data_IF_017597478625
#
_entry.id   IF_017597478625
#
_cell.length_a   1.000
_cell.length_b   1.000
_cell.length_c   1.000
_cell.angle_alpha   90.00
_cell.angle_beta   90.00
_cell.angle_gamma   90.00
#
_symmetry.space_group_name_H-M   'P 1'
#
loop_
_entity.id
_entity.type
_entity.pdbx_description
1 polymer ?
#
# COMPACT_ATOMS: atom_id res chain seq x y z
N UNK A 1 12.31 2.21 -17.78
CA UNK A 1 11.88 3.43 -17.31
C UNK A 1 11.89 2.81 -15.70
N UNK A 2 12.21 3.43 -14.54
CA UNK A 2 12.08 2.78 -13.47
C UNK A 2 11.00 3.14 -12.56
N UNK A 3 9.63 2.93 -11.60
CA UNK A 3 9.15 3.35 -11.09
C UNK A 3 9.19 4.17 -10.33
N UNK A 4 8.72 5.30 -10.30
CA UNK A 4 8.49 6.09 -9.35
C UNK A 4 7.67 6.34 -7.65
N UNK A 5 6.72 5.23 -8.05
CA UNK A 5 5.87 4.44 -7.07
C UNK A 5 5.85 3.85 -7.01
N UNK A 6 5.25 3.04 -5.94
CA UNK A 6 5.06 1.59 -5.58
C UNK A 6 3.13 1.95 -5.41
N UNK A 7 2.66 1.50 -6.06
CA UNK A 7 1.15 1.21 -5.40
C UNK A 7 1.02 0.40 -4.65
N UNK A 8 -0.15 0.62 -4.03
CA UNK A 8 -1.12 -0.46 -2.72
C UNK A 8 -2.18 -0.04 -3.02
N UNK A 9 -3.13 -1.44 -3.06
CA UNK A 9 -4.88 -1.08 -3.17
C UNK A 9 -5.00 -1.71 -1.58
N UNK A 10 -5.81 -0.64 -1.27
CA UNK A 10 -6.66 -0.77 0.20
C UNK A 10 -8.06 -1.55 -0.02
N UNK A 11 -8.06 -2.29 0.59
CA UNK A 11 -9.68 -2.85 0.58
C UNK A 11 -10.38 -2.82 1.99
N UNK A 12 -11.52 -3.26 2.35
CA UNK A 12 -12.61 -3.12 3.56
C UNK A 12 -12.33 -4.58 3.85
N UNK A 13 -12.13 -5.40 4.16
CA UNK A 13 -12.07 -6.77 4.46
C UNK A 13 -13.29 -6.72 5.98
N UNK A 14 -13.72 -7.84 6.01
CA UNK A 14 -15.02 -7.83 7.43
C UNK A 14 -14.22 -7.16 8.57
N UNK A 15 -13.43 -7.84 9.32
CA UNK A 15 -12.84 -7.10 10.12
C UNK A 15 -11.68 -5.94 10.12
N UNK A 16 -11.24 -5.64 9.01
CA UNK A 16 -9.56 -5.40 8.80
C UNK A 16 -9.85 -4.65 7.64
N UNK A 17 -9.25 -3.82 7.59
CA UNK A 17 -8.24 -2.86 6.08
C UNK A 17 -7.05 -3.65 5.93
N UNK A 18 -7.15 -4.19 4.39
CA UNK A 18 -6.01 -4.64 3.76
C UNK A 18 -5.29 -3.65 2.87
N UNK A 19 -3.85 -3.75 3.19
CA UNK A 19 -3.16 -2.89 2.09
C UNK A 19 -2.23 -3.76 1.53
N UNK A 20 -2.26 -3.95 0.01
CA UNK A 20 -1.60 -4.64 -0.90
C UNK A 20 -0.35 -3.93 -1.71
N UNK A 21 0.63 -4.52 -2.02
CA UNK A 21 1.74 -3.12 -2.97
C UNK A 21 1.55 -4.12 -4.35
N UNK A 22 1.67 -3.77 -5.26
CA UNK A 22 1.37 -4.45 -6.49
C UNK A 22 3.29 -4.71 -6.68
N UNK A 23 3.77 -3.81 -6.86
CA UNK A 23 5.28 -4.06 -6.84
C UNK A 23 6.32 -4.40 -6.15
N UNK A 24 5.96 -4.90 -4.86
CA UNK A 24 6.70 -5.44 -4.25
C UNK A 24 6.16 -6.59 -3.11
N UNK A 25 6.14 -7.34 -2.67
CA UNK A 25 6.05 -8.54 -1.96
C UNK A 25 5.52 -8.01 -0.46
N UNK A 26 4.44 -6.99 -0.39
CA UNK A 26 4.08 -6.25 1.24
C UNK A 26 2.54 -6.40 1.26
N UNK A 27 2.18 -6.95 1.96
CA UNK A 27 0.75 -6.99 2.73
C UNK A 27 1.02 -6.38 3.89
N UNK A 28 -0.31 -5.42 4.49
CA UNK A 28 -0.25 -5.34 5.43
C UNK A 28 -2.02 -5.43 6.31
N UNK A 29 -2.20 -5.01 7.24
CA UNK A 29 -3.63 -4.70 7.49
C UNK A 29 -3.86 -4.07 9.11
N UNK A 30 -5.03 -3.50 9.34
CA UNK A 30 -5.18 -2.66 10.59
C UNK A 30 -6.44 -2.70 10.31
N UNK A 31 -7.42 -2.15 12.11
CA UNK A 31 -8.43 -2.41 12.10
C UNK A 31 -9.19 -0.74 11.44
N UNK A 32 -7.77 0.28 11.87
CA UNK A 32 -8.48 1.31 10.89
C UNK A 32 -7.59 1.73 9.77
N UNK A 33 -8.37 2.42 8.83
CA UNK A 33 -7.28 3.24 7.83
C UNK A 33 -6.36 3.71 8.52
N UNK A 34 -6.16 4.44 9.27
CA UNK A 34 -4.29 5.02 9.55
C UNK A 34 -3.56 3.82 10.50
N UNK A 35 -4.45 3.03 11.15
CA UNK A 35 -3.22 2.20 11.62
C UNK A 35 -2.93 1.52 9.96
N UNK A 36 -3.34 0.93 9.18
CA UNK A 36 -2.86 0.21 8.03
C UNK A 36 -2.04 0.91 7.12
N UNK A 37 -2.64 2.28 7.09
CA UNK A 37 -1.31 3.19 6.35
C UNK A 37 -0.30 2.60 6.90
N UNK A 38 0.14 3.33 8.52
CA UNK A 38 0.94 3.24 9.15
C UNK A 38 2.05 2.04 9.20
N UNK A 39 1.08 1.00 9.14
CA UNK A 39 1.59 -0.56 9.05
C UNK A 39 2.72 -0.80 8.00
N UNK A 40 1.20 -0.24 6.64
CA UNK A 40 2.31 -0.33 5.60
C UNK A 40 3.53 0.17 5.13
N UNK A 41 3.70 1.70 5.82
CA UNK A 41 4.64 2.67 5.55
C UNK A 41 6.04 1.60 5.98
N UNK A 42 5.85 1.27 7.42
CA UNK A 42 6.42 0.75 8.19
C UNK A 42 6.93 -0.60 7.14
N UNK A 43 6.21 -1.57 6.75
CA UNK A 43 6.90 -2.72 6.34
C UNK A 43 7.46 -2.46 5.15
N UNK A 44 6.70 -2.07 4.18
CA UNK A 44 7.48 -1.45 3.01
C UNK A 44 8.75 -0.63 3.23
N UNK A 45 9.31 0.02 4.19
CA UNK A 45 10.45 0.42 5.02
C UNK A 45 11.63 -0.23 5.24
N UNK A 46 10.98 -1.56 6.02
CA UNK A 46 11.50 -2.59 6.50
C UNK A 46 12.10 -3.25 5.08
N UNK A 47 10.98 -3.41 3.91
CA UNK A 47 10.94 -4.62 3.07
C UNK A 47 12.49 -3.94 2.32
N UNK A 48 12.53 -2.84 2.06
CA UNK A 48 13.52 -1.95 1.20
C UNK A 48 14.92 -1.60 1.72
N UNK A 49 14.72 -1.79 2.98
CA UNK A 49 16.01 -1.27 3.60
C UNK A 49 17.28 -2.65 3.88
N UNK A 50 18.46 -2.29 2.91
CA UNK A 50 19.37 -2.47 2.54
C UNK A 50 19.58 -3.30 1.31
N UNK A 51 18.15 -3.34 0.12
CA UNK A 51 18.03 -3.92 -1.16
C UNK A 51 18.32 -2.61 -1.94
N UNK A 52 18.66 -3.55 -3.34
CA UNK A 52 18.58 -2.68 -4.36
C UNK A 52 17.87 -1.90 -4.94
N UNK A 53 16.96 -1.10 -5.00
CA UNK A 53 15.61 -0.74 -5.46
C UNK A 53 15.52 -0.92 -6.87
N UNK A 54 16.61 -0.61 -7.75
CA UNK A 54 16.41 -1.53 -9.22
C UNK A 54 16.12 -2.72 -9.31
N UNK A 55 16.39 -3.95 -8.59
CA UNK A 55 15.90 -5.20 -9.03
C UNK A 55 14.74 -5.25 -8.59
N UNK A 56 13.32 -3.98 -8.00
CA UNK A 56 12.59 -3.98 -7.89
C UNK A 56 11.84 -3.18 -9.01
N UNK A 57 12.40 -2.71 -10.13
CA UNK A 57 12.06 -1.66 -10.96
C UNK A 57 12.21 -0.38 -10.68
N UNK A 58 12.56 -0.14 -8.96
CA UNK A 58 11.91 1.20 -8.42
C UNK A 58 12.98 2.03 -8.90
N UNK A 59 12.90 3.22 -9.02
CA UNK A 59 13.52 4.66 -8.80
C UNK A 59 13.99 5.04 -6.97
N UNK A 60 15.47 5.39 -7.43
CA UNK A 60 15.58 5.89 -5.95
C UNK A 60 14.66 7.14 -5.08
N UNK A 61 14.06 6.60 -4.08
CA UNK A 61 13.10 7.44 -3.15
C UNK A 61 11.92 7.41 -3.54
N UNK A 62 11.44 6.27 -3.55
CA UNK A 62 9.39 6.06 -4.35
C UNK A 62 8.95 6.48 -3.46
N UNK A 63 7.76 6.93 -4.12
CA UNK A 63 6.57 7.51 -2.92
C UNK A 63 5.82 6.01 -3.13
N UNK A 64 4.80 5.68 -1.95
CA UNK A 64 4.00 4.76 -1.83
C UNK A 64 1.92 5.95 -1.77
N UNK A 65 1.71 5.42 -3.22
CA UNK A 65 0.59 5.69 -3.76
C UNK A 65 -0.52 4.95 -3.71
N UNK A 66 -1.18 5.03 -2.62
CA UNK A 66 -2.66 4.43 -2.15
C UNK A 66 -4.06 4.72 -3.18
N UNK A 67 -4.28 3.80 -3.53
CA UNK A 67 -5.83 3.27 -3.92
C UNK A 67 -7.06 2.92 -2.94
N UNK A 68 -7.64 3.13 -2.84
CA UNK A 68 -9.33 2.55 -1.33
C UNK A 68 -10.23 2.10 -2.50
N UNK A 69 -10.28 1.12 -2.39
CA UNK A 69 -11.96 0.62 -2.80
C UNK A 69 -12.76 0.99 -1.88
N UNK A 70 -13.65 1.57 -2.99
CA UNK A 70 -15.39 2.19 -1.90
C UNK A 70 -16.51 1.46 -2.12
N UNK A 71 -17.76 1.56 -1.87
CA UNK A 71 -18.41 0.96 -2.25
C UNK A 71 -19.38 2.09 -2.26
N UNK A 72 -19.93 2.31 -3.58
CA UNK A 72 -21.43 3.29 -3.65
C UNK A 72 -22.34 3.88 -2.90
N UNK A 73 -22.55 5.02 -2.07
CA UNK A 73 -22.98 5.20 -1.22
C UNK A 73 -24.22 5.31 -2.09
N UNK A 74 -25.35 4.72 -2.02
CA UNK A 74 -26.84 4.79 -2.77
C UNK A 74 -27.51 5.96 -1.75
N UNK A 75 -28.05 7.04 -2.85
CA UNK A 75 -28.85 8.06 -2.52
C UNK A 75 -29.65 7.80 -1.87
N UNK A 76 -30.22 7.92 -0.44
CA UNK A 76 -31.48 7.62 0.14
C UNK A 76 -32.67 9.29 -0.79
N UNK A 77 -33.13 8.18 -1.33
CA UNK A 77 -34.41 8.88 -1.93
C UNK A 77 -34.96 10.03 -1.13
#
# INVERSE_FOLDING_TARGET
MLQRTIKALVRKGKDYYIAECLEIAVVTQGKTLDETLSNLQEAVALHLEGENLADFGLAPNPTILVTMELEPSHAQA
#
